data_IF_608773381931
#
_entry.id   IF_608773381931
#
_cell.length_a   1.000
_cell.length_b   1.000
_cell.length_c   1.000
_cell.angle_alpha   90.00
_cell.angle_beta   90.00
_cell.angle_gamma   90.00
#
_symmetry.space_group_name_H-M   'P 1'
#
loop_
_entity.id
_entity.type
_entity.pdbx_description
1 polymer ?
#
# COMPACT_ATOMS: atom_id res chain seq x y z
N UNK A 1 -9.67 -24.89 -16.38
CA UNK A 1 -10.29 -23.38 -16.28
C UNK A 1 -9.39 -22.37 -15.46
N UNK A 2 -7.95 -22.09 -16.08
CA UNK A 2 -7.07 -21.44 -15.42
C UNK A 2 -7.94 -20.19 -15.15
N UNK A 3 -8.03 -19.39 -14.11
CA UNK A 3 -8.61 -18.28 -13.96
C UNK A 3 -6.85 -17.16 -14.09
N UNK A 4 -6.98 -16.68 -15.42
CA UNK A 4 -6.47 -15.66 -15.89
C UNK A 4 -5.70 -14.70 -14.32
N UNK A 5 -6.37 -14.59 -13.53
CA UNK A 5 -6.32 -13.74 -12.46
C UNK A 5 -5.79 -13.78 -11.00
N UNK A 6 -4.87 -15.14 -11.39
CA UNK A 6 -3.93 -15.43 -9.93
C UNK A 6 -2.54 -14.92 -10.63
N UNK A 7 -2.36 -14.31 -9.24
CA UNK A 7 -0.76 -13.92 -8.87
C UNK A 7 -0.39 -14.74 -8.00
N UNK A 8 0.66 -16.00 -9.01
CA UNK A 8 1.23 -16.47 -7.59
C UNK A 8 2.40 -15.41 -7.95
N UNK A 9 2.49 -15.49 -6.21
CA UNK A 9 4.00 -14.42 -5.58
C UNK A 9 5.72 -15.30 -5.77
N UNK A 10 4.85 -16.25 -5.74
CA UNK A 10 6.34 -17.18 -6.26
C UNK A 10 6.80 -17.35 -7.61
N UNK A 11 5.99 -17.14 -8.58
CA UNK A 11 6.38 -17.25 -10.08
C UNK A 11 7.08 -15.00 -10.35
N UNK A 12 8.38 -15.33 -9.75
CA UNK A 12 9.23 -14.25 -10.01
C UNK A 12 9.05 -13.19 -11.80
N UNK A 13 8.31 -12.66 -12.06
CA UNK A 13 8.92 -11.53 -12.88
C UNK A 13 7.20 -10.55 -13.57
N UNK A 14 6.99 -9.90 -12.38
CA UNK A 14 5.93 -8.69 -11.99
C UNK A 14 6.35 -7.86 -11.97
N UNK A 15 7.98 -7.66 -11.96
CA UNK A 15 8.41 -5.58 -11.54
C UNK A 15 8.02 -4.96 -12.53
N UNK A 16 7.70 -5.04 -13.43
CA UNK A 16 7.26 -4.27 -14.41
C UNK A 16 5.74 -4.47 -15.17
N UNK A 17 4.76 -4.59 -14.58
CA UNK A 17 3.92 -5.32 -15.11
C UNK A 17 2.70 -4.08 -15.30
N UNK A 18 3.31 -2.76 -14.78
CA UNK A 18 2.50 -1.12 -15.63
C UNK A 18 3.15 -0.90 -16.81
N UNK A 19 4.30 -1.04 -17.49
CA UNK A 19 4.81 -1.13 -18.68
C UNK A 19 4.05 -1.36 -19.89
N UNK A 20 3.63 -2.47 -19.64
CA UNK A 20 2.41 -2.98 -20.07
C UNK A 20 1.13 -1.86 -21.09
N UNK A 21 0.89 -0.59 -19.62
CA UNK A 21 -0.40 -0.02 -19.72
C UNK A 21 0.02 0.95 -20.66
N UNK A 22 -0.96 2.02 -21.10
CA UNK A 22 -0.72 3.20 -21.75
C UNK A 22 -0.84 4.58 -20.70
N UNK A 23 0.20 5.43 -21.00
CA UNK A 23 0.16 6.15 -19.99
C UNK A 23 -0.99 6.89 -19.77
N UNK A 24 -1.78 7.35 -20.73
CA UNK A 24 -3.08 8.31 -20.54
C UNK A 24 -4.26 7.36 -19.24
N UNK A 25 -3.89 6.29 -18.97
CA UNK A 25 -4.67 5.56 -18.29
C UNK A 25 -4.92 5.58 -17.11
N UNK A 26 -5.64 6.53 -16.44
CA UNK A 26 -5.83 7.34 -14.74
C UNK A 26 -6.19 6.40 -13.38
N UNK A 27 -4.68 6.36 -12.86
CA UNK A 27 -4.00 5.22 -12.03
C UNK A 27 -5.37 5.02 -10.98
N UNK A 28 -6.14 5.74 -10.67
CA UNK A 28 -7.57 5.77 -10.02
C UNK A 28 -8.50 4.51 -10.46
N UNK A 29 -8.64 4.27 -12.32
CA UNK A 29 -8.90 3.21 -13.05
C UNK A 29 -8.56 1.81 -12.93
N UNK A 30 -7.18 2.21 -12.45
CA UNK A 30 -6.36 0.12 -12.79
C UNK A 30 -5.99 -0.16 -11.62
N UNK A 31 -6.66 -1.62 -11.28
CA UNK A 31 -6.36 -2.77 -10.30
C UNK A 31 -5.10 -3.30 -9.98
N UNK A 32 -4.70 -2.28 -8.77
CA UNK A 32 -3.40 -2.07 -7.82
C UNK A 32 -3.58 -3.34 -7.05
N UNK A 33 -2.49 -4.40 -7.05
CA UNK A 33 -2.42 -5.33 -5.60
C UNK A 33 -1.27 -4.25 -4.81
N UNK A 34 -2.19 -4.45 -3.19
CA UNK A 34 -1.43 -3.86 -2.29
C UNK A 34 -0.70 -4.68 -1.11
N UNK A 35 -0.38 -4.30 -0.43
CA UNK A 35 -0.12 -4.67 0.99
C UNK A 35 -0.53 -3.48 2.47
N UNK A 36 -1.33 -4.28 3.44
CA UNK A 36 -1.62 -3.55 4.66
C UNK A 36 -0.48 -4.16 6.05
N UNK A 37 0.12 -3.12 6.30
CA UNK A 37 1.01 -2.51 7.37
C UNK A 37 2.20 -3.84 6.51
N UNK A 38 2.69 -3.07 5.10
CA UNK A 38 3.23 -3.97 4.35
C UNK A 38 4.94 -4.43 4.97
N UNK A 39 5.00 -3.49 6.09
CA UNK A 39 6.63 -3.91 7.30
C UNK A 39 6.37 -4.76 8.00
N UNK A 40 5.78 -6.11 7.71
CA UNK A 40 5.45 -6.86 9.16
C UNK A 40 6.11 -8.08 8.92
N UNK A 41 6.86 -7.81 8.17
CA UNK A 41 7.47 -9.44 7.86
C UNK A 41 8.50 -10.12 8.54
N UNK A 42 9.30 -8.64 9.14
CA UNK A 42 10.29 -9.47 10.95
C UNK A 42 9.68 -9.35 11.83
N UNK A 43 7.99 -9.33 11.77
CA UNK A 43 7.38 -9.13 13.33
C UNK A 43 7.36 -10.79 13.89
N UNK A 44 8.03 -11.10 15.04
CA UNK A 44 8.01 -12.70 15.79
C UNK A 44 6.35 -13.23 16.15
N UNK A 45 5.64 -12.32 16.62
CA UNK A 45 4.11 -12.03 17.10
C UNK A 45 3.34 -12.49 15.28
N UNK A 46 2.72 -13.67 15.10
CA UNK A 46 2.44 -14.18 14.01
C UNK A 46 0.48 -13.49 14.14
N UNK A 47 0.22 -12.43 15.34
CA UNK A 47 -0.83 -12.02 14.96
C UNK A 47 -0.73 -10.46 14.72
N UNK A 48 0.31 -9.95 15.05
CA UNK A 48 1.16 -8.80 14.29
C UNK A 48 1.82 -8.93 12.91
N UNK A 49 2.24 -9.76 12.40
CA UNK A 49 2.58 -10.21 11.13
C UNK A 49 1.49 -10.54 10.23
N UNK A 50 1.07 -9.34 9.31
CA UNK A 50 0.49 -9.37 8.01
C UNK A 50 1.26 -9.59 6.91
N UNK A 51 2.66 -9.67 6.63
CA UNK A 51 3.25 -9.92 5.05
C UNK A 51 4.67 -10.99 6.07
N UNK A 52 4.81 -11.38 5.00
CA UNK A 52 5.95 -12.58 5.21
C UNK A 52 7.22 -12.73 4.39
N UNK A 53 7.13 -11.27 3.37
CA UNK A 53 8.07 -11.08 2.58
C UNK A 53 8.54 -9.82 2.71
N UNK A 54 10.13 -9.08 2.79
CA UNK A 54 10.19 -8.01 2.71
C UNK A 54 10.09 -7.09 1.42
N UNK A 55 9.62 -5.71 1.96
CA UNK A 55 9.20 -4.61 0.75
C UNK A 55 9.74 -5.47 -0.42
N UNK A 56 11.27 -5.14 -0.20
CA UNK A 56 11.74 -5.58 -2.32
C UNK A 56 10.61 -6.75 -2.49
N UNK A 57 10.87 -7.37 -1.65
CA UNK A 57 10.31 -9.10 -2.18
C UNK A 57 9.07 -8.64 -2.82
N UNK A 58 8.30 -8.09 -2.28
CA UNK A 58 6.98 -7.30 -2.30
C UNK A 58 6.80 -6.74 -3.87
N UNK A 59 7.66 -6.10 -4.40
CA UNK A 59 7.78 -4.49 -5.56
C UNK A 59 7.81 -6.02 -6.46
N UNK A 60 8.58 -6.84 -6.15
CA UNK A 60 8.94 -7.71 -7.24
C UNK A 60 8.01 -8.52 -7.94
N UNK A 61 6.99 -9.10 -6.38
CA UNK A 61 5.88 -9.96 -6.63
C UNK A 61 4.94 -9.16 -7.29
N UNK A 62 5.24 -7.61 -8.04
CA UNK A 62 3.98 -6.96 -8.32
C UNK A 62 3.41 -5.92 -7.49
N UNK A 63 3.27 -5.81 -6.44
CA UNK A 63 2.65 -4.79 -5.09
C UNK A 63 3.02 -3.49 -5.90
N UNK A 64 2.32 -2.63 -5.03
CA UNK A 64 2.20 -1.69 -6.01
C UNK A 64 1.52 0.17 -5.26
N UNK A 65 0.77 -0.60 -4.47
CA UNK A 65 0.37 0.19 -3.21
C UNK A 65 0.59 -0.66 -1.83
N UNK A 66 1.45 0.36 -1.05
CA UNK A 66 2.31 0.23 0.58
C UNK A 66 1.43 0.90 1.50
N UNK A 67 1.19 0.32 2.41
CA UNK A 67 0.28 0.67 3.71
C UNK A 67 1.44 0.77 4.89
N UNK A 68 1.81 2.08 5.34
CA UNK A 68 2.53 1.68 6.54
C UNK A 68 2.09 2.78 7.69
N UNK A 69 2.23 2.12 8.61
CA UNK A 69 2.02 3.61 10.03
C UNK A 69 3.78 4.13 10.42
N UNK A 70 3.92 5.44 10.56
CA UNK A 70 4.45 5.95 11.06
C UNK A 70 4.23 6.11 12.94
N UNK A 71 5.37 6.48 13.37
CA UNK A 71 5.69 6.70 15.04
C UNK A 71 6.84 7.93 14.63
N UNK A 72 6.97 8.98 15.43
CA UNK A 72 8.22 10.12 16.02
C UNK A 72 8.57 9.41 17.14
N UNK A 73 9.45 8.29 17.27
CA UNK A 73 10.17 8.49 18.19
C UNK A 73 12.14 8.38 18.46
N UNK A 74 12.44 8.62 19.48
CA UNK A 74 14.01 9.23 19.39
C UNK A 74 14.41 9.95 18.48
N UNK A 75 13.88 10.93 17.60
CA UNK A 75 14.26 11.78 16.69
C UNK A 75 13.98 11.19 15.13
N UNK A 76 13.10 9.98 15.25
CA UNK A 76 13.31 9.21 13.78
C UNK A 76 11.79 8.70 13.49
N UNK A 77 11.79 8.61 12.40
CA UNK A 77 10.12 7.88 11.90
C UNK A 77 10.01 6.83 11.55
N UNK A 78 9.85 5.78 13.05
CA UNK A 78 9.67 4.47 13.42
C UNK A 78 8.64 3.35 12.50
N UNK A 79 8.27 2.99 11.95
CA UNK A 79 7.81 1.47 10.96
C UNK A 79 7.09 1.03 11.97
N UNK A 80 5.08 1.21 12.64
CA UNK A 80 4.83 0.17 13.23
C UNK A 80 3.21 -0.12 13.11
N UNK A 81 3.33 -1.45 13.38
CA UNK A 81 1.83 -2.21 13.61
C UNK A 81 0.81 -1.69 15.00
N UNK A 82 0.03 -1.16 15.14
CA UNK A 82 -0.81 -1.21 16.63
C UNK A 82 0.16 -0.64 17.63
N UNK A 83 0.69 -1.31 18.51
CA UNK A 83 1.81 -1.07 19.09
C UNK A 83 3.05 -1.83 19.27
N UNK A 84 3.12 -2.41 18.25
CA UNK A 84 4.40 -3.23 17.50
C UNK A 84 5.27 -2.29 17.13
N UNK A 85 6.78 -2.56 17.28
CA UNK A 85 7.76 -1.97 16.41
C UNK A 85 7.76 -2.43 15.49
N UNK A 86 7.95 -2.78 14.01
CA UNK A 86 8.16 -3.26 12.72
C UNK A 86 9.37 -3.51 12.98
N UNK A 87 11.04 -2.69 12.99
CA UNK A 87 12.28 -2.94 12.83
C UNK A 87 12.49 -1.97 11.95
N UNK A 88 11.73 -1.45 10.72
CA UNK A 88 11.79 -0.92 10.27
C UNK A 88 11.65 0.88 10.43
N UNK A 89 12.11 1.53 9.48
CA UNK A 89 12.05 3.49 9.47
C UNK A 89 11.55 3.88 8.43
N UNK A 90 11.14 4.97 8.09
CA UNK A 90 10.63 5.46 6.82
C UNK A 90 11.65 5.59 6.39
N UNK A 91 12.63 5.91 6.53
CA UNK A 91 14.49 5.93 5.30
C UNK A 91 14.43 4.87 4.71
N UNK A 92 14.15 3.82 5.97
CA UNK A 92 14.64 2.35 5.32
C UNK A 92 13.28 1.89 3.93
N UNK A 93 12.43 2.33 4.13
CA UNK A 93 10.75 2.05 3.33
C UNK A 93 11.45 2.92 2.01
N UNK A 94 11.32 4.41 1.92
CA UNK A 94 12.04 5.40 0.88
C UNK A 94 12.84 4.47 0.29
N UNK A 95 14.31 4.51 0.91
CA UNK A 95 15.14 4.15 -0.13
C UNK A 95 14.92 3.13 -0.72
N UNK A 96 13.93 1.97 -0.41
CA UNK A 96 13.51 0.12 -0.88
C UNK A 96 12.62 0.58 -1.78
N UNK A 97 12.14 1.84 -2.28
CA UNK A 97 10.70 2.54 -3.11
C UNK A 97 11.69 3.03 -4.21
N UNK A 98 12.56 3.83 -3.86
CA UNK A 98 13.18 4.80 -4.52
C UNK A 98 14.29 3.44 -5.44
N UNK A 99 15.13 2.97 -4.74
CA UNK A 99 16.02 2.31 -5.89
C UNK A 99 15.37 1.11 -6.88
N UNK A 100 14.02 0.60 -6.19
CA UNK A 100 13.02 0.31 -7.30
C UNK A 100 12.68 1.00 -8.50
N UNK A 101 11.97 2.24 -7.97
CA UNK A 101 11.90 3.33 -9.00
C UNK A 101 12.57 3.31 -9.89
N UNK A 102 14.29 3.18 -9.29
CA UNK A 102 15.22 4.07 -10.42
C UNK A 102 15.45 2.53 -10.99
N UNK A 103 15.45 1.67 -10.99
CA UNK A 103 15.36 -0.32 -11.69
C UNK A 103 13.64 -0.29 -12.51
N UNK A 104 13.24 -0.11 -11.86
CA UNK A 104 11.86 -0.38 -12.71
C UNK A 104 11.14 1.39 -13.33
N UNK A 105 11.35 2.87 -13.79
CA UNK A 105 11.11 3.46 -14.02
C UNK A 105 9.56 3.60 -15.07
N UNK A 106 9.14 2.58 -15.62
CA UNK A 106 7.74 2.25 -15.60
C UNK A 106 6.90 2.17 -15.24
N UNK A 107 7.20 1.96 -13.59
CA UNK A 107 6.12 1.52 -12.73
C UNK A 107 5.72 2.81 -11.49
N UNK A 108 5.14 2.34 -10.84
CA UNK A 108 4.57 3.75 -9.93
C UNK A 108 3.81 3.36 -8.46
N UNK A 109 4.19 3.95 -7.21
CA UNK A 109 4.24 3.26 -6.16
C UNK A 109 2.91 4.21 -5.42
N UNK A 110 1.86 3.30 -4.88
CA UNK A 110 1.01 4.15 -3.89
C UNK A 110 1.37 4.08 -2.55
N UNK A 111 2.07 5.12 -1.89
CA UNK A 111 2.31 4.80 -0.40
C UNK A 111 1.54 5.85 0.43
N UNK A 112 0.58 4.87 1.25
CA UNK A 112 -0.09 5.33 1.86
C UNK A 112 0.43 5.49 3.52
N UNK A 113 0.70 7.28 4.08
CA UNK A 113 1.56 7.18 5.42
C UNK A 113 0.48 7.12 6.34
N UNK A 114 0.70 6.90 7.60
CA UNK A 114 -0.49 6.97 8.16
C UNK A 114 0.57 7.18 9.65
N UNK A 115 -0.61 8.32 10.29
CA UNK A 115 0.35 8.82 12.03
C UNK A 115 -0.08 7.80 13.29
N UNK A 116 0.53 7.10 13.69
CA UNK A 116 0.39 6.58 14.67
C UNK A 116 1.16 7.45 15.75
N UNK A 117 0.02 6.60 17.32
CA UNK A 117 0.69 7.20 18.12
C UNK A 117 -0.47 8.46 18.78
N UNK A 118 -0.76 8.63 20.00
CA UNK A 118 -1.77 9.59 20.47
C UNK A 118 -1.63 10.86 20.36
N UNK A 119 -0.56 11.36 21.06
CA UNK A 119 -0.30 13.06 21.41
C UNK A 119 0.48 13.58 20.38
N UNK A 120 1.33 13.68 19.38
CA UNK A 120 2.01 14.57 18.82
C UNK A 120 1.97 14.80 17.16
N UNK A 121 1.30 15.58 16.91
CA UNK A 121 0.53 15.96 15.19
C UNK A 121 1.86 16.70 15.15
N UNK A 122 2.40 17.96 15.52
CA UNK A 122 3.00 18.85 14.95
C UNK A 122 4.60 18.43 14.97
N UNK A 123 5.32 17.37 16.27
CA UNK A 123 6.75 16.89 15.67
C UNK A 123 6.81 16.23 14.68
N UNK A 124 5.22 14.99 15.04
CA UNK A 124 5.23 14.10 13.49
C UNK A 124 5.29 15.07 12.32
N UNK A 125 4.42 16.12 11.77
CA UNK A 125 4.58 16.58 10.74
C UNK A 125 5.74 17.88 10.34
N UNK A 126 6.68 18.29 11.42
CA UNK A 126 7.45 19.05 10.97
C UNK A 126 9.00 17.75 10.88
N UNK A 127 8.44 16.65 11.04
CA UNK A 127 9.65 15.81 11.35
C UNK A 127 9.71 14.87 10.06
N UNK A 128 8.52 15.13 9.17
CA UNK A 128 8.06 14.73 7.62
C UNK A 128 8.96 15.38 6.82
N UNK A 129 9.33 16.90 7.14
CA UNK A 129 10.07 17.41 6.32
C UNK A 129 11.19 16.97 5.78
N UNK A 130 11.90 16.53 6.54
CA UNK A 130 13.24 16.31 6.92
C UNK A 130 13.34 15.15 4.97
N UNK A 131 12.33 14.38 4.70
CA UNK A 131 12.08 13.79 4.10
C UNK A 131 11.90 13.81 2.27
N UNK A 132 10.85 15.15 2.29
CA UNK A 132 10.54 15.79 1.05
C UNK A 132 11.61 16.76 0.88
N UNK A 133 12.25 17.68 1.78
CA UNK A 133 13.12 18.69 1.10
C UNK A 133 14.33 18.39 0.87
N UNK A 134 14.99 18.88 -0.33
CA UNK A 134 16.27 18.73 -0.80
C UNK A 134 17.57 18.89 0.25
N UNK A 135 18.44 18.65 0.18
CA UNK A 135 19.67 18.73 0.85
C UNK A 135 19.96 17.16 2.14
N UNK A 136 19.51 16.48 1.92
CA UNK A 136 19.92 15.05 2.19
C UNK A 136 19.66 13.96 0.84
N UNK A 137 20.19 12.61 0.94
CA UNK A 137 20.25 11.35 0.52
C UNK A 137 19.16 11.52 -0.13
N UNK A 138 17.97 11.35 1.16
CA UNK A 138 16.64 10.93 0.53
C UNK A 138 15.57 12.22 -0.01
N UNK A 139 15.85 13.55 0.68
CA UNK A 139 15.37 14.66 0.21
C UNK A 139 15.69 15.03 -1.20
N UNK A 140 16.83 14.59 -1.62
CA UNK A 140 17.13 15.07 -3.28
C UNK A 140 16.85 13.76 -4.40
N UNK A 141 16.39 12.56 -3.68
CA UNK A 141 15.88 11.63 -4.34
C UNK A 141 14.44 11.77 -3.88
N UNK A 142 13.34 12.27 -3.51
CA UNK A 142 12.67 12.76 -3.03
C UNK A 142 11.74 14.11 -4.16
N UNK A 143 12.69 14.13 -5.13
CA UNK A 143 12.60 15.92 -5.71
C UNK A 143 12.30 14.90 -7.25
N UNK A 144 12.73 13.48 -7.13
CA UNK A 144 12.98 13.00 -8.55
C UNK A 144 11.70 11.91 -8.26
N UNK A 145 11.48 11.55 -7.04
CA UNK A 145 10.20 10.21 -7.24
C UNK A 145 9.34 10.64 -6.02
N UNK A 146 8.71 11.62 -5.56
CA UNK A 146 7.40 12.20 -5.03
C UNK A 146 7.15 13.10 -6.65
N UNK A 147 5.39 12.35 -6.64
CA UNK A 147 4.76 13.18 -7.61
C UNK A 147 3.95 14.32 -7.11
N UNK A 148 4.88 15.37 -7.82
CA UNK A 148 4.15 16.89 -7.41
C UNK A 148 3.16 17.20 -7.99
N UNK A 149 2.35 17.77 -7.10
CA UNK A 149 0.71 18.08 -7.35
C UNK A 149 0.75 19.54 -6.98
N UNK A 150 -0.78 20.20 -7.95
CA UNK A 150 -1.19 21.84 -7.16
C UNK A 150 -2.19 21.41 -5.93
N UNK A 151 -1.82 21.79 -4.90
CA UNK A 151 -2.92 21.74 -3.62
C UNK A 151 -4.41 21.76 -4.41
N UNK A 152 -4.77 22.54 -5.29
CA UNK A 152 -6.47 22.52 -5.46
C UNK A 152 -6.12 21.70 -7.15
N UNK A 153 -5.56 21.12 -7.04
CA UNK A 153 -6.26 19.61 -8.28
C UNK A 153 -6.87 18.66 -7.45
N UNK A 154 -8.42 18.42 -7.92
CA UNK A 154 -8.94 17.43 -7.43
C UNK A 154 -8.69 15.70 -8.14
N UNK A 155 -8.08 15.88 -8.88
CA UNK A 155 -7.91 14.58 -9.70
C UNK A 155 -6.71 13.74 -9.60
N UNK A 156 -7.02 12.40 -9.64
CA UNK A 156 -5.73 11.52 -8.89
C UNK A 156 -4.96 11.34 -10.56
N UNK A 157 -3.80 11.00 -10.43
CA UNK A 157 -2.82 11.41 -11.93
C UNK A 157 -3.11 10.06 -12.82
N UNK A 158 -2.56 10.42 -14.05
CA UNK A 158 -2.56 9.50 -14.94
C UNK A 158 -1.34 8.76 -14.41
N UNK A 159 -1.27 7.15 -15.44
CA UNK A 159 -0.01 6.04 -14.67
C UNK A 159 1.21 7.00 -15.74
N UNK A 160 0.78 7.99 -16.87
CA UNK A 160 2.33 8.64 -17.18
C UNK A 160 2.85 9.80 -16.30
N UNK A 161 1.85 9.89 -15.80
CA UNK A 161 2.28 11.49 -15.06
C UNK A 161 2.77 10.97 -13.46
N UNK A 162 2.49 9.60 -12.89
CA UNK A 162 2.93 8.69 -11.73
C UNK A 162 3.91 7.94 -12.14
N UNK A 163 4.39 7.54 -13.00
CA UNK A 163 5.61 6.77 -13.76
C UNK A 163 6.85 7.11 -13.38
N UNK A 164 7.68 6.25 -12.25
CA UNK A 164 8.82 6.17 -11.91
C UNK A 164 8.90 7.05 -10.31
N UNK A 165 7.76 7.63 -10.08
CA UNK A 165 7.25 8.73 -8.93
C UNK A 165 6.23 7.71 -7.66
N UNK A 166 5.88 8.08 -6.74
CA UNK A 166 5.75 7.66 -5.68
C UNK A 166 4.03 8.60 -5.36
N UNK A 167 3.03 8.21 -5.77
CA UNK A 167 1.77 9.14 -5.27
C UNK A 167 1.49 8.82 -3.83
N UNK A 168 1.69 10.16 -3.18
CA UNK A 168 1.76 9.55 -1.30
C UNK A 168 0.28 9.59 -0.63
N UNK A 169 -0.40 8.83 -0.39
CA UNK A 169 -1.51 9.07 0.25
C UNK A 169 -1.46 9.80 1.78
N UNK A 170 -1.63 11.20 2.27
CA UNK A 170 -1.26 11.44 3.22
C UNK A 170 -2.44 11.38 4.50
N UNK A 171 -2.24 10.57 5.30
CA UNK A 171 -2.94 10.04 6.38
C UNK A 171 -2.54 10.65 7.84
N UNK A 172 -2.35 12.25 7.52
CA UNK A 172 -1.91 12.70 8.91
C UNK A 172 -2.56 14.18 8.24
N UNK A 173 -2.46 15.06 9.19
CA UNK A 173 -2.13 16.42 9.61
C UNK A 173 -1.10 17.18 8.75
N UNK A 174 -1.50 18.14 7.90
CA UNK A 174 -0.46 19.26 7.44
C UNK A 174 -0.84 20.50 7.50
N UNK A 175 -0.26 21.41 7.36
CA UNK A 175 -0.16 22.62 6.85
C UNK A 175 0.48 23.42 5.57
N UNK A 176 -0.05 23.15 4.42
CA UNK A 176 -1.37 22.98 4.16
C UNK A 176 -1.69 22.17 4.15
N UNK A 177 -2.80 21.20 3.99
CA UNK A 177 -3.43 20.09 3.72
C UNK A 177 -2.65 19.28 2.39
N UNK A 178 -2.14 18.14 2.65
CA UNK A 178 -2.04 17.50 1.66
C UNK A 178 -0.32 18.03 0.73
N UNK A 179 0.13 18.67 1.78
CA UNK A 179 1.56 19.59 1.45
C UNK A 179 2.48 18.14 0.89
N UNK A 180 2.80 17.15 1.31
CA UNK A 180 3.55 16.36 0.24
C UNK A 180 2.38 15.04 -0.45
N UNK A 181 1.64 15.21 -0.27
CA UNK A 181 0.64 14.14 -1.41
C UNK A 181 -0.94 14.59 -1.11
N UNK A 182 -1.31 13.35 -1.71
CA UNK A 182 -3.30 13.88 -1.71
C UNK A 182 -3.73 13.17 -0.15
N UNK A 183 -4.57 14.18 0.11
CA UNK A 183 -4.77 13.67 1.84
C UNK A 183 -6.04 12.55 1.80
N UNK A 184 -5.93 11.70 2.91
CA UNK A 184 -6.70 10.92 3.06
C UNK A 184 -7.56 11.23 3.73
N UNK A 185 -8.64 10.76 2.67
CA UNK A 185 -10.30 11.20 3.06
C UNK A 185 -10.57 12.12 2.07
N UNK A 186 -10.12 12.91 1.34
CA UNK A 186 -10.41 13.77 0.14
C UNK A 186 -11.30 13.28 -0.75
N UNK A 187 -12.50 14.04 -1.50
CA UNK A 187 -12.86 13.91 -2.68
C UNK A 187 -12.19 13.32 -3.44
N UNK A 188 -10.99 13.11 -3.71
CA UNK A 188 -10.29 11.99 -4.73
C UNK A 188 -10.21 10.57 -4.22
N UNK A 189 -10.15 10.19 -2.58
CA UNK A 189 -9.71 9.27 -2.14
C UNK A 189 -11.26 8.72 -1.58
N UNK A 190 -12.05 7.62 -1.45
CA UNK A 190 -13.00 7.06 -1.27
C UNK A 190 -12.00 6.10 -0.87
N UNK A 191 -12.93 5.95 0.79
CA UNK A 191 -12.68 4.71 1.88
C UNK A 191 -13.92 3.59 1.73
N UNK A 192 -13.93 2.34 1.75
CA UNK A 192 -14.51 1.25 1.49
C UNK A 192 -13.98 0.03 2.63
N UNK A 193 -13.96 0.66 3.96
CA UNK A 193 -13.52 -0.78 5.15
C UNK A 193 -14.86 -1.18 5.36
N UNK A 194 -15.09 -2.57 4.61
CA UNK A 194 -15.86 -3.36 5.24
C UNK A 194 -15.08 -3.97 6.07
N UNK A 195 -15.52 -3.85 7.29
CA UNK A 195 -14.53 -3.95 8.41
C UNK A 195 -15.22 -4.96 9.64
N UNK A 196 -15.92 -6.39 8.88
CA UNK A 196 -16.39 -6.85 9.05
C UNK A 196 -15.13 -7.78 9.90
N UNK A 197 -14.87 -7.84 11.00
CA UNK A 197 -14.00 -8.86 11.42
C UNK A 197 -15.02 -10.72 11.49
N UNK A 198 -15.07 -11.41 10.56
CA UNK A 198 -15.78 -12.22 10.53
C UNK A 198 -14.90 -13.86 10.67
N UNK A 199 -14.76 -14.49 11.41
CA UNK A 199 -14.00 -16.00 11.52
C UNK A 199 -15.19 -17.18 10.48
N UNK A 200 -14.76 -18.27 10.25
CA UNK A 200 -15.53 -19.42 10.08
C UNK A 200 -16.77 -18.92 8.40
N UNK A 201 -17.42 -19.18 8.23
CA UNK A 201 -18.39 -19.01 6.89
C UNK A 201 -18.84 -17.86 6.62
N UNK A 202 -18.14 -16.82 7.34
CA UNK A 202 -18.56 -15.35 6.87
C UNK A 202 -17.26 -14.88 5.94
N UNK A 203 -15.85 -15.75 5.36
CA UNK A 203 -15.17 -15.56 4.52
C UNK A 203 -15.81 -15.42 3.00
N UNK A 204 -16.83 -16.04 2.79
CA UNK A 204 -17.22 -16.07 1.83
C UNK A 204 -18.43 -14.97 1.25
N UNK A 205 -19.22 -14.70 2.52
CA UNK A 205 -19.74 -13.00 2.81
C UNK A 205 -18.69 -12.03 2.16
N UNK A 206 -17.77 -12.02 3.22
CA UNK A 206 -16.06 -10.90 2.94
C UNK A 206 -15.95 -10.99 1.60
N UNK A 207 -16.03 -12.00 1.08
CA UNK A 207 -15.72 -12.21 -0.90
C UNK A 207 -16.93 -11.93 -1.23
N UNK A 208 -17.80 -12.07 -1.44
CA UNK A 208 -19.32 -11.95 -1.73
C UNK A 208 -19.04 -10.44 -2.09
N UNK A 209 -18.96 -9.60 -0.09
CA UNK A 209 -18.58 -7.99 -0.71
C UNK A 209 -17.91 -7.35 -1.28
N UNK A 210 -16.38 -7.99 -1.38
CA UNK A 210 -15.62 -7.21 -2.21
C UNK A 210 -15.87 -7.65 -3.38
N UNK A 211 -16.45 -9.00 -4.11
CA UNK A 211 -16.99 -9.00 -5.41
C UNK A 211 -18.07 -8.21 -5.85
N UNK A 212 -19.19 -8.05 -4.93
CA UNK A 212 -20.60 -6.62 -5.23
C UNK A 212 -19.85 -5.60 -5.42
N UNK A 213 -18.66 -4.91 -4.59
CA UNK A 213 -17.96 -3.34 -4.57
C UNK A 213 -17.21 -3.73 -5.88
N UNK A 214 -16.02 -4.33 -6.33
CA UNK A 214 -15.81 -4.36 -7.55
C UNK A 214 -16.44 -4.03 -8.66
N UNK A 215 -17.71 -5.39 -8.63
CA UNK A 215 -18.90 -4.85 -9.98
C UNK A 215 -19.52 -3.58 -9.76
N UNK A 216 -20.12 -3.07 -8.45
CA UNK A 216 -20.23 -1.37 -8.43
C UNK A 216 -19.35 -0.51 -8.79
N UNK A 217 -17.85 -0.56 -8.37
CA UNK A 217 -17.50 0.79 -8.76
C UNK A 217 -16.84 0.49 -10.30
N UNK A 218 -16.85 -0.58 -11.29
CA UNK A 218 -17.50 -0.58 -12.31
C UNK A 218 -17.98 0.20 -12.79
N UNK A 219 -19.44 0.26 -12.31
CA UNK A 219 -20.82 0.86 -12.87
C UNK A 219 -20.64 2.43 -12.94
N UNK A 220 -20.37 2.80 -12.17
CA UNK A 220 -20.20 4.48 -11.12
C UNK A 220 -19.06 5.66 -11.87
N UNK A 221 -18.50 5.09 -12.80
CA UNK A 221 -17.40 5.77 -13.82
C UNK A 221 -16.66 6.63 -12.68
N UNK A 222 -16.44 6.77 -11.51
CA UNK A 222 -15.99 8.12 -11.16
C UNK A 222 -14.17 7.64 -11.14
N UNK A 223 -13.58 9.14 -11.48
CA UNK A 223 -11.89 9.47 -11.71
C UNK A 223 -11.26 8.99 -10.18
N UNK A 224 -12.30 8.87 -8.59
CA UNK A 224 -11.31 9.15 -7.26
C UNK A 224 -10.70 7.21 -7.32
N UNK A 225 -9.70 7.69 -6.39
CA UNK A 225 -9.04 5.65 -6.20
C UNK A 225 -9.81 5.46 -5.06
N UNK A 226 -10.25 4.07 -4.97
CA UNK A 226 -10.91 3.92 -4.19
C UNK A 226 -10.14 2.68 -3.83
N UNK A 227 -9.98 2.19 -2.16
CA UNK A 227 -9.38 1.47 -1.56
C UNK A 227 -10.20 -0.06 -0.95
N UNK A 228 -9.96 -0.66 -1.26
CA UNK A 228 -10.82 -2.01 -0.45
C UNK A 228 -9.74 -2.75 0.01
N UNK A 229 -9.56 -3.00 1.36
CA UNK A 229 -8.83 -3.76 2.07
C UNK A 229 -9.72 -5.06 2.26
N UNK A 230 -9.06 -6.26 2.12
CA UNK A 230 -9.40 -7.44 2.23
C UNK A 230 -8.75 -8.75 2.84
N UNK A 231 -7.65 -8.17 3.75
CA UNK A 231 -7.43 -8.40 5.19
C UNK A 231 -8.57 -8.55 6.12
N UNK A 232 -8.36 -10.40 6.88
CA UNK A 232 -9.26 -10.20 7.89
C UNK A 232 -8.50 -10.57 8.78
N UNK A 233 -8.76 -9.92 10.28
CA UNK A 233 -7.85 -10.51 11.42
C UNK A 233 -8.39 -11.77 12.03
N UNK A 234 -7.40 -12.75 11.68
CA UNK A 234 -7.10 -13.77 11.98
C UNK A 234 -6.78 -14.20 13.84
N UNK A 235 -8.30 -15.02 14.64
CA UNK A 235 -8.35 -15.57 14.97
C UNK A 235 -7.80 -17.34 14.43
N UNK A 236 -6.97 -18.06 15.20
CA UNK A 236 -5.88 -19.05 14.64
C UNK A 236 -6.76 -19.78 13.44
N UNK A 237 -8.06 -20.24 13.49
CA UNK A 237 -8.64 -21.61 12.89
C UNK A 237 -8.86 -21.41 11.08
N UNK A 238 -8.90 -20.32 10.78
CA UNK A 238 -9.34 -20.48 8.86
C UNK A 238 -8.06 -20.68 8.37
N UNK A 239 -7.15 -21.20 8.13
CA UNK A 239 -6.02 -21.65 7.35
C UNK A 239 -6.34 -23.08 7.10
N UNK A 240 -7.13 -23.63 7.48
CA UNK A 240 -7.57 -25.00 7.09
C UNK A 240 -8.48 -24.89 5.30
N UNK A 241 -9.24 -24.33 5.01
CA UNK A 241 -10.17 -24.56 4.23
C UNK A 241 -9.89 -23.88 2.62
N UNK A 242 -8.44 -23.76 2.36
CA UNK A 242 -8.44 -23.34 1.07
C UNK A 242 -7.24 -23.78 0.24
N UNK A 243 -7.15 -25.10 1.16
CA UNK A 243 -5.96 -25.99 0.64
C UNK A 243 -6.67 -27.32 0.02
N UNK A 244 -7.13 -27.27 -0.93
CA UNK A 244 -7.54 -28.74 -1.44
C UNK A 244 -7.00 -29.05 -2.56
N UNK A 245 -5.55 -29.41 -2.07
CA UNK A 245 -4.85 -30.29 -2.74
C UNK A 245 -3.43 -31.24 -1.70
N UNK A 246 -3.89 -32.62 -2.15
CA UNK A 246 -3.48 -33.64 -1.59
C UNK A 246 -2.00 -33.64 -1.40
N UNK A 247 -1.20 -33.95 -0.31
CA UNK A 247 0.54 -34.18 -0.27
C UNK A 247 1.47 -33.24 -0.57
N UNK A 248 1.89 -32.25 0.18
CA UNK A 248 3.37 -32.02 0.22
C UNK A 248 3.49 -30.74 0.97
N UNK A 249 4.67 -30.17 1.86
CA UNK A 249 4.91 -29.74 2.92
C UNK A 249 4.61 -27.91 2.43
N UNK A 250 4.59 -26.99 3.95
CA UNK A 250 3.58 -25.99 4.04
C UNK A 250 4.52 -24.68 2.91
N UNK A 251 3.14 -24.38 2.22
CA UNK A 251 3.05 -23.22 1.22
C UNK A 251 2.87 -21.92 2.09
N UNK A 252 4.13 -21.14 1.88
CA UNK A 252 3.95 -19.48 2.19
C UNK A 252 2.95 -18.78 1.96
N UNK A 253 2.04 -18.24 3.07
CA UNK A 253 0.85 -17.39 2.82
C UNK A 253 1.00 -15.86 2.99
N UNK A 254 1.05 -15.02 1.87
CA UNK A 254 1.32 -13.87 2.00
C UNK A 254 -0.11 -13.37 1.73
N UNK A 255 -0.72 -12.77 2.87
CA UNK A 255 -1.75 -12.03 2.71
C UNK A 255 -1.83 -10.93 1.69
N UNK A 256 -1.72 -10.73 0.82
CA UNK A 256 -2.19 -9.81 -0.10
C UNK A 256 -3.25 -9.11 0.17
N UNK A 257 -3.28 -8.09 0.48
CA UNK A 257 -4.40 -7.22 0.34
C UNK A 257 -4.55 -6.73 -1.14
N UNK A 258 -6.13 -7.21 -1.91
CA UNK A 258 -6.19 -6.46 -3.45
C UNK A 258 -6.84 -5.42 -3.14
N UNK A 259 -6.13 -4.40 -3.56
CA UNK A 259 -6.67 -2.83 -3.50
C UNK A 259 -6.96 -2.83 -4.78
N UNK A 260 -8.24 -2.35 -5.33
CA UNK A 260 -8.93 -2.11 -6.28
C UNK A 260 -8.25 -0.96 -7.36
#
# INVERSE_FOLDING_TARGET
>A
MEDEWFFDLDEAEQSSWMSRMKDHVPLSRLVIPGTHNSMTDGVENIRFQTQNLPLGQQLLGGIRYIEITCRYIDQKMAVYYTMTKTGYSLDSVLTTIYDFLDEYPSETIILRIQKGGMFDFNTFFNSMERYFVPGSELGDRAVQHIYDRDFNDTAFPTLGEARGKIVILQDFKSNPPGRYGIPWGSHTVSRYSSWLSLTGDFVHFKWAAVRYRLNLDRLEGTDKLRITHTTAHMNLNAIFYSTRSRTGPQRSSALSTRVV
#
